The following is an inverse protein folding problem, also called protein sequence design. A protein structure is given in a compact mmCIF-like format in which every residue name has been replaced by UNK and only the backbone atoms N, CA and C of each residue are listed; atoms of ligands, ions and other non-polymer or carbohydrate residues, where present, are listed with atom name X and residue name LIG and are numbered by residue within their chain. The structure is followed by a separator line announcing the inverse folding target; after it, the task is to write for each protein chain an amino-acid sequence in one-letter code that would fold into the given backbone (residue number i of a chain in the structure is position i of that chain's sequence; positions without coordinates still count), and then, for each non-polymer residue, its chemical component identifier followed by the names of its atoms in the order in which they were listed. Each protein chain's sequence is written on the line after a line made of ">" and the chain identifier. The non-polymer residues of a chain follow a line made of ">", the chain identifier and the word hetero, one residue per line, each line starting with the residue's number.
data_IF_045152121328
#
_entry.id   IF_045152121328
#
_cell.length_a   1.000
_cell.length_b   1.000
_cell.length_c   1.000
_cell.angle_alpha   90.00
_cell.angle_beta   90.00
_cell.angle_gamma   90.00
#
_symmetry.space_group_name_H-M   'P 1'
#
loop_
_entity.id
_entity.type
_entity.pdbx_description
1 polymer ?
#
# COMPACT_ATOMS: atom_id res chain seq x y z
N UNK A 1 4.80 21.94 -11.09
CA UNK A 1 5.28 20.56 -11.98
C UNK A 1 4.96 19.54 -11.40
N UNK A 2 4.34 18.75 -12.16
CA UNK A 2 3.86 17.31 -11.82
C UNK A 2 4.79 16.32 -11.14
N UNK A 3 5.40 16.76 -9.78
CA UNK A 3 6.55 15.63 -9.40
C UNK A 3 5.86 14.05 -9.90
N UNK A 4 6.47 13.25 -10.54
CA UNK A 4 6.13 12.12 -11.01
C UNK A 4 6.71 11.31 -10.10
N UNK A 5 6.47 11.24 -8.93
CA UNK A 5 6.89 10.57 -8.23
C UNK A 5 6.68 9.24 -7.80
N UNK A 6 5.90 9.03 -8.24
CA UNK A 6 5.14 7.11 -8.28
C UNK A 6 4.98 6.77 -9.76
N UNK A 7 5.56 6.15 -10.05
CA UNK A 7 5.61 5.37 -11.46
C UNK A 7 4.95 3.88 -11.55
N UNK A 8 4.09 3.54 -12.36
CA UNK A 8 3.32 2.68 -12.61
C UNK A 8 4.63 1.58 -13.37
N UNK A 9 4.65 0.43 -13.03
CA UNK A 9 5.72 -0.76 -13.99
C UNK A 9 4.62 -1.62 -14.78
N UNK A 10 3.56 -1.53 -14.42
CA UNK A 10 2.56 -2.22 -15.44
C UNK A 10 2.35 -3.63 -15.51
N UNK A 11 2.78 -4.36 -14.17
CA UNK A 11 2.73 -5.87 -13.92
C UNK A 11 2.24 -5.45 -12.20
N UNK A 12 1.20 -4.25 -12.10
CA UNK A 12 0.69 -4.67 -10.58
C UNK A 12 1.60 -3.53 -9.53
N UNK A 13 3.11 -2.97 -9.79
CA UNK A 13 3.67 -2.53 -8.99
C UNK A 13 4.10 -0.92 -9.18
N UNK A 14 4.01 -0.23 -8.39
CA UNK A 14 4.38 1.30 -8.30
C UNK A 14 5.40 1.48 -7.31
N UNK A 15 6.73 2.21 -8.63
CA UNK A 15 7.83 3.07 -8.01
C UNK A 15 8.06 3.92 -7.11
N UNK A 16 8.18 4.24 -5.63
CA UNK A 16 7.98 5.29 -5.27
C UNK A 16 9.49 5.94 -5.39
N UNK A 17 9.88 7.21 -6.19
CA UNK A 17 11.08 7.34 -6.61
C UNK A 17 11.72 8.64 -4.73
N UNK A 18 10.51 8.88 -4.43
CA UNK A 18 11.07 9.74 -2.87
C UNK A 18 11.75 8.73 -1.77
N UNK A 19 10.63 7.57 -1.71
CA UNK A 19 11.16 6.43 -0.44
C UNK A 19 12.49 5.26 -0.79
N UNK A 20 12.40 5.23 -2.14
CA UNK A 20 13.19 4.43 -2.79
C UNK A 20 12.46 3.00 -2.82
N UNK A 21 10.74 2.89 -2.07
CA UNK A 21 10.42 1.62 -2.08
C UNK A 21 9.68 1.67 -3.16
N UNK A 22 8.97 0.04 -3.15
CA UNK A 22 8.16 -0.25 -4.26
C UNK A 22 6.82 -0.62 -3.01
N UNK A 23 5.08 -0.06 -3.73
CA UNK A 23 4.05 -0.51 -3.71
C UNK A 23 3.22 -1.13 -4.40
N UNK A 24 2.66 -2.19 -4.22
CA UNK A 24 1.44 -2.99 -4.96
C UNK A 24 0.26 -1.88 -4.97
N UNK A 25 0.09 -1.59 -6.11
CA UNK A 25 -0.91 -1.10 -6.50
C UNK A 25 -2.25 -1.61 -6.40
N UNK A 26 -2.90 -2.87 -5.88
CA UNK A 26 -4.02 -2.89 -5.22
C UNK A 26 -3.13 -3.40 -3.70
N UNK A 27 -4.57 -3.23 -2.26
CA UNK A 27 -4.33 -3.31 -1.29
C UNK A 27 -5.11 -4.87 -1.16
N UNK A 28 -4.60 -5.06 0.00
CA UNK A 28 -5.47 -6.44 0.56
C UNK A 28 -6.86 -7.11 -0.01
N UNK A 29 -7.56 -5.35 0.71
CA UNK A 29 -8.51 -5.23 0.41
C UNK A 29 -9.30 -5.63 -0.72
N UNK A 30 -8.89 -4.97 -2.07
CA UNK A 30 -8.97 -5.45 -3.21
C UNK A 30 -8.99 -6.45 -3.80
N UNK A 31 -7.81 -7.31 -3.28
CA UNK A 31 -7.71 -8.62 -3.65
C UNK A 31 -8.62 -9.79 -3.06
N UNK A 32 -8.92 -9.08 -1.75
CA UNK A 32 -9.51 -10.47 -1.12
C UNK A 32 -11.29 -10.28 -0.92
N UNK A 33 -11.11 -8.95 -1.04
CA UNK A 33 -12.95 -8.08 -1.19
C UNK A 33 -12.91 -8.19 0.45
N UNK A 34 -12.22 -8.41 1.35
CA UNK A 34 -12.54 -8.60 2.84
C UNK A 34 -11.85 -7.67 3.97
N UNK A 35 -12.12 -7.11 4.50
CA UNK A 35 -11.11 -6.68 6.38
C UNK A 35 -10.34 -7.53 6.78
N UNK A 36 -9.26 -7.33 6.43
CA UNK A 36 -8.42 -8.34 7.33
C UNK A 36 -7.77 -7.71 8.81
N UNK A 37 -7.85 -8.72 9.53
CA UNK A 37 -6.85 -8.20 11.21
C UNK A 37 -5.51 -8.10 10.59
N UNK A 38 -4.86 -7.71 11.74
CA UNK A 38 -3.35 -7.68 11.49
C UNK A 38 -2.60 -9.39 11.21
N UNK A 39 -2.93 -9.86 12.05
CA UNK A 39 -2.90 -11.61 11.67
C UNK A 39 -3.31 -11.83 10.58
N UNK A 40 -4.31 -11.80 9.75
CA UNK A 40 -4.51 -12.05 8.55
C UNK A 40 -3.61 -11.34 7.08
N UNK A 41 -2.99 -9.96 7.59
CA UNK A 41 -2.31 -8.69 6.58
C UNK A 41 -0.84 -9.75 6.66
N UNK A 42 -0.52 -9.93 8.02
CA UNK A 42 1.11 -10.71 7.93
C UNK A 42 0.88 -12.26 7.15
N UNK A 43 -0.16 -13.35 7.04
CA UNK A 43 -0.36 -14.02 6.60
C UNK A 43 -0.62 -13.34 4.50
N UNK A 44 -1.32 -12.83 4.70
CA UNK A 44 -1.30 -12.38 3.51
C UNK A 44 -0.35 -11.50 2.35
N UNK A 45 0.47 -11.10 3.31
CA UNK A 45 1.90 -10.58 2.97
C UNK A 45 3.27 -11.65 2.59
N UNK A 46 3.27 -13.00 3.91
CA UNK A 46 3.50 -13.79 3.31
C UNK A 46 3.20 -14.68 1.74
N UNK A 47 1.87 -14.99 2.16
CA UNK A 47 1.34 -15.14 0.74
C UNK A 47 2.10 -14.66 -0.26
N UNK A 48 1.91 -13.21 -1.19
CA UNK A 48 2.43 -12.84 -1.87
C UNK A 48 3.89 -12.81 -1.84
N UNK A 49 4.39 -12.92 -0.79
CA UNK A 49 6.07 -13.57 -0.88
C UNK A 49 6.39 -15.01 -1.63
N UNK A 50 5.31 -16.02 -0.75
CA UNK A 50 5.20 -17.32 -1.58
C UNK A 50 5.28 -17.40 -3.56
N UNK A 51 3.83 -16.67 -3.18
CA UNK A 51 3.88 -16.67 -5.00
C UNK A 51 4.65 -15.77 -5.83
N UNK A 52 5.32 -15.08 -5.25
CA UNK A 52 6.71 -14.40 -6.03
C UNK A 52 5.69 -13.01 -6.75
N UNK A 53 5.05 -12.27 -6.11
CA UNK A 53 3.89 -11.29 -6.91
C UNK A 53 5.30 -10.60 -7.79
N UNK A 54 4.59 -10.20 -8.64
CA UNK A 54 5.50 -9.16 -9.83
C UNK A 54 7.17 -9.90 -10.05
N UNK A 55 7.48 -11.33 -9.18
CA UNK A 55 8.96 -11.37 -9.52
C UNK A 55 9.24 -11.40 -8.48
N UNK A 56 9.23 -10.59 -7.22
CA UNK A 56 9.06 -10.22 -5.78
C UNK A 56 8.70 -11.03 -5.01
N UNK A 57 9.78 -11.18 -4.16
CA UNK A 57 9.80 -12.11 -2.88
C UNK A 57 9.80 -11.21 -1.14
N UNK A 58 9.95 -10.00 -1.33
CA UNK A 58 11.11 -9.46 -0.09
C UNK A 58 9.62 -8.38 0.48
N UNK A 59 8.26 -8.83 0.06
CA UNK A 59 7.03 -7.83 0.37
C UNK A 59 6.68 -7.95 1.66
N UNK A 60 6.38 -6.85 2.59
CA UNK A 60 6.12 -6.36 3.64
C UNK A 60 5.31 -5.45 3.96
N UNK A 61 4.92 -5.66 5.41
CA UNK A 61 3.70 -4.42 5.84
C UNK A 61 4.81 -3.37 6.15
N UNK A 62 4.46 -1.87 5.70
CA UNK A 62 5.49 -0.51 5.90
C UNK A 62 5.00 -0.27 7.37
N UNK A 63 6.09 0.42 7.61
CA UNK A 63 6.29 0.86 8.84
C UNK A 63 5.19 2.86 8.95
N UNK A 64 4.67 3.33 9.84
CA UNK A 64 3.96 4.17 9.95
C UNK A 64 4.55 5.85 9.57
N UNK A 65 5.56 5.53 9.21
CA UNK A 65 6.62 7.03 8.43
C UNK A 65 6.60 6.85 7.03
N UNK A 66 6.40 5.69 6.44
CA UNK A 66 6.22 5.38 4.88
C UNK A 66 5.00 5.02 4.93
N UNK A 67 3.75 4.74 5.62
CA UNK A 67 2.80 4.89 4.99
C UNK A 67 2.36 6.23 5.31
N UNK A 68 2.76 6.92 6.36
CA UNK A 68 2.49 8.04 6.19
C UNK A 68 3.10 9.26 4.84
N UNK A 69 3.97 8.17 4.44
CA UNK A 69 4.14 9.45 2.72
C UNK A 69 3.58 9.53 1.87
N UNK A 70 2.81 8.24 2.03
CA UNK A 70 1.66 8.15 0.54
C UNK A 70 0.56 9.39 0.56
N UNK A 71 0.23 10.18 1.59
CA UNK A 71 -0.53 10.95 2.08
C UNK A 71 -0.21 11.83 1.64
N UNK A 72 -0.73 12.51 0.39
CA UNK A 72 -0.63 13.84 -0.36
C UNK A 72 -2.08 14.51 -0.62
N UNK A 73 -2.15 16.13 0.32
CA UNK A 73 -3.42 16.45 0.29
C UNK A 73 -4.53 16.91 -0.98
N UNK A 74 -3.45 17.26 -2.16
CA UNK A 74 -3.56 17.50 -3.48
C UNK A 74 -4.37 16.13 -4.05
N UNK A 75 -3.94 15.18 -4.01
CA UNK A 75 -4.71 14.03 -4.24
C UNK A 75 -6.14 13.55 -4.08
N UNK A 76 -6.79 12.87 -4.64
CA UNK A 76 -8.40 12.59 -4.75
C UNK A 76 -8.32 11.02 -5.14
N UNK A 77 -7.88 10.24 -4.45
CA UNK A 77 -8.24 8.81 -4.41
C UNK A 77 -9.15 8.32 -3.61
N UNK A 78 -10.56 7.59 -4.11
CA UNK A 78 -11.59 7.51 -3.12
C UNK A 78 -11.66 5.98 -2.80
N UNK A 79 -11.80 6.29 -1.63
CA UNK A 79 -11.80 4.17 -0.82
C UNK A 79 -13.05 3.82 -1.40
N UNK A 80 -13.33 2.29 -0.81
CA UNK A 80 -14.61 1.76 -1.02
C UNK A 80 -15.91 2.59 -0.81
N UNK A 81 -16.15 3.24 0.01
CA UNK A 81 -16.88 4.27 0.84
C UNK A 81 -17.15 5.55 -0.24
N UNK A 82 -16.68 5.82 -0.91
CA UNK A 82 -16.54 7.21 -2.13
C UNK A 82 -15.76 7.89 -0.82
N UNK A 83 -15.05 7.76 -0.14
CA UNK A 83 -14.32 8.58 0.89
C UNK A 83 -12.97 9.22 0.25
N UNK A 84 -12.43 10.32 -0.35
CA UNK A 84 -11.41 10.76 -0.39
C UNK A 84 -10.11 10.15 0.28
N UNK A 85 -9.15 9.63 0.23
CA UNK A 85 -8.03 9.14 1.14
C UNK A 85 -6.59 10.30 0.79
N UNK A 86 -6.71 10.78 -0.14
CA UNK A 86 -5.87 11.39 -0.53
C UNK A 86 -4.02 11.04 -0.69
N UNK A 87 -4.30 10.08 -1.16
CA UNK A 87 -3.34 9.14 -2.46
C UNK A 87 -2.99 9.35 -3.87
N UNK A 88 -2.18 9.13 -4.32
CA UNK A 88 -1.96 9.03 -5.84
C UNK A 88 -3.02 8.15 -6.70
N UNK A 89 -3.54 8.92 -7.44
CA UNK A 89 -4.42 7.96 -8.81
C UNK A 89 -3.87 6.77 -9.59
N UNK A 90 -2.13 6.74 -8.94
CA UNK A 90 -1.94 5.31 -9.58
C UNK A 90 -2.33 4.42 -8.59
N UNK A 91 -2.48 4.43 -7.65
CA UNK A 91 -2.91 3.45 -7.20
C UNK A 91 -4.61 2.77 -7.56
N UNK A 92 -4.84 1.72 -7.15
CA UNK A 92 -6.46 1.42 -7.17
C UNK A 92 -7.60 1.87 -6.74
N UNK A 93 -8.34 2.88 -7.37
CA UNK A 93 -9.61 2.99 -6.34
C UNK A 93 -10.09 1.85 -5.48
N UNK A 94 -11.13 2.44 -4.37
CA UNK A 94 -12.04 1.45 -3.91
C UNK A 94 -11.32 0.24 -2.83
N UNK A 95 -9.69 0.39 -2.36
CA UNK A 95 -9.07 0.38 -1.35
C UNK A 95 -9.69 0.53 0.06
N UNK A 96 -8.87 -0.31 0.90
CA UNK A 96 -9.56 0.03 2.29
C UNK A 96 -9.11 1.21 3.22
N UNK A 97 -10.35 1.56 3.88
CA UNK A 97 -9.80 2.94 4.42
C UNK A 97 -8.50 3.03 5.35
N UNK A 98 -8.77 1.50 5.95
CA UNK A 98 -7.56 1.45 7.16
C UNK A 98 -6.54 0.77 6.66
N UNK A 99 -5.38 1.29 7.14
CA UNK A 99 -3.47 0.25 6.78
C UNK A 99 -3.16 0.04 7.94
N UNK A 100 -2.42 -1.38 8.26
CA UNK A 100 -1.72 -1.98 9.21
C UNK A 100 -0.18 -1.08 8.85
N UNK A 101 0.66 -1.56 10.42
CA UNK A 101 1.47 -0.84 10.18
C UNK A 101 2.15 -1.86 10.74
N UNK A 102 3.40 -1.75 10.52
CA UNK A 102 4.47 -3.07 11.55
C UNK A 102 4.73 -2.60 12.87
N UNK A 103 4.43 -0.96 13.14
CA UNK A 103 4.71 -0.70 14.11
C UNK A 103 4.22 -1.30 15.18
N UNK A 104 4.72 -1.70 16.42
CA UNK A 104 4.41 -2.51 17.68
C UNK A 104 4.14 -1.31 18.61
N UNK A 105 3.03 -0.98 19.07
CA UNK A 105 2.78 0.34 20.55
C UNK A 105 3.65 -0.84 21.38
N UNK A 106 4.42 0.13 21.89
CA UNK A 106 5.51 -0.12 22.82
C UNK A 106 6.76 -0.61 22.42
N UNK A 107 7.46 -0.27 21.17
CA UNK A 107 8.31 -0.76 20.73
C UNK A 107 9.07 0.38 19.96
N UNK A 108 9.64 1.64 20.83
CA UNK A 108 10.89 2.91 20.07
C UNK A 108 11.83 2.15 19.39
N UNK A 109 11.79 1.57 18.17
CA UNK A 109 13.39 1.61 17.72
C UNK A 109 13.58 2.99 17.17
#
# INVERSE_FOLDING_TARGET
>A
MSDQRFTDNGDGTISDSLTRLMWMQNDSYLDTKKFVTFTQAVKYTRKKNEDAFAGFSDWRIPDKKEAQTLYDQEKKLADKYDIEIHIDTVFTPGCGFDTWTNNTRGKIT
#
